data_IF_255086183153
#
_entry.id   IF_255086183153
#
_cell.length_a   1.000
_cell.length_b   1.000
_cell.length_c   1.000
_cell.angle_alpha   90.00
_cell.angle_beta   90.00
_cell.angle_gamma   90.00
#
_symmetry.space_group_name_H-M   'P 1'
#
loop_
_entity.id
_entity.type
_entity.pdbx_description
1 polymer ?
#
# COMPACT_ATOMS: atom_id res chain seq x y z
N UNK A 1 5.87 -17.12 -39.36
CA UNK A 1 7.18 -17.28 -38.88
C UNK A 1 7.65 -18.65 -38.60
N UNK A 2 8.05 -19.32 -38.24
CA UNK A 2 8.26 -20.38 -37.91
C UNK A 2 8.99 -20.54 -36.72
N UNK A 3 8.72 -21.10 -35.69
CA UNK A 3 9.13 -20.56 -34.35
C UNK A 3 10.01 -21.89 -33.53
N UNK A 4 11.07 -21.81 -33.23
CA UNK A 4 11.80 -22.83 -32.40
C UNK A 4 11.32 -23.27 -30.93
N UNK A 5 11.22 -24.47 -31.12
CA UNK A 5 10.71 -24.94 -29.54
C UNK A 5 11.27 -24.56 -28.24
N UNK A 6 12.97 -24.65 -28.37
CA UNK A 6 13.25 -23.48 -27.92
C UNK A 6 12.88 -21.74 -27.65
N UNK A 7 12.73 -21.55 -28.29
CA UNK A 7 12.57 -19.90 -28.35
C UNK A 7 10.82 -19.85 -27.38
N UNK A 8 9.90 -20.77 -27.62
CA UNK A 8 8.61 -20.59 -26.92
C UNK A 8 8.96 -21.20 -25.48
N UNK A 9 9.85 -22.29 -25.13
CA UNK A 9 10.25 -22.21 -23.64
C UNK A 9 10.71 -21.03 -23.12
N UNK A 10 11.41 -20.16 -23.90
CA UNK A 10 12.24 -18.96 -23.15
C UNK A 10 10.76 -18.22 -23.03
N UNK A 11 9.87 -17.76 -24.05
CA UNK A 11 8.86 -17.25 -23.77
C UNK A 11 7.66 -17.49 -22.83
N UNK A 12 6.96 -19.22 -22.38
CA UNK A 12 6.87 -19.67 -21.49
C UNK A 12 7.49 -19.18 -20.14
N UNK A 13 8.86 -19.25 -19.57
CA UNK A 13 9.40 -18.87 -18.62
C UNK A 13 9.38 -17.27 -18.77
N UNK A 14 9.63 -16.56 -19.31
CA UNK A 14 9.51 -14.78 -19.17
C UNK A 14 7.83 -14.64 -18.72
N UNK A 15 7.28 -15.57 -18.71
CA UNK A 15 5.48 -15.09 -18.64
C UNK A 15 4.84 -14.73 -19.30
N UNK A 16 5.59 -14.24 -20.69
CA UNK A 16 5.21 -13.57 -22.17
C UNK A 16 4.35 -14.28 -22.81
N UNK A 17 3.32 -15.10 -22.58
CA UNK A 17 2.50 -15.83 -23.37
C UNK A 17 2.01 -14.75 -24.20
N UNK A 18 1.43 -13.82 -23.70
CA UNK A 18 0.93 -12.23 -24.39
C UNK A 18 1.55 -12.66 -26.10
N UNK A 19 3.01 -12.49 -25.77
CA UNK A 19 3.77 -12.29 -27.24
C UNK A 19 3.39 -13.24 -28.19
N UNK A 20 3.32 -14.47 -27.68
CA UNK A 20 2.54 -15.48 -28.68
C UNK A 20 1.61 -15.17 -29.56
N UNK A 21 0.83 -14.40 -28.58
CA UNK A 21 -0.55 -14.48 -29.33
C UNK A 21 -1.03 -13.46 -30.41
N UNK A 22 0.64 -11.94 -30.52
CA UNK A 22 0.27 -10.82 -31.36
C UNK A 22 1.17 -11.23 -32.46
N UNK A 23 1.76 -12.45 -32.23
CA UNK A 23 3.40 -12.64 -33.19
C UNK A 23 2.61 -12.33 -34.80
N UNK A 24 1.79 -12.85 -35.27
CA UNK A 24 0.92 -12.62 -36.41
C UNK A 24 1.73 -10.86 -36.87
N UNK A 25 1.82 -9.82 -35.95
CA UNK A 25 1.92 -8.49 -36.61
C UNK A 25 3.62 -8.63 -36.57
N UNK A 26 4.23 -9.14 -36.75
CA UNK A 26 5.86 -8.98 -36.68
C UNK A 26 6.16 -8.25 -35.56
N UNK A 27 5.69 -8.72 -34.00
CA UNK A 27 6.34 -7.89 -32.89
C UNK A 27 7.24 -8.15 -32.65
N UNK A 28 7.43 -9.46 -32.96
CA UNK A 28 8.74 -10.12 -32.59
C UNK A 28 9.88 -9.47 -33.11
N UNK A 29 10.10 -8.09 -34.01
CA UNK A 29 10.94 -7.65 -34.47
C UNK A 29 11.40 -5.99 -33.33
N UNK A 30 10.57 -5.86 -32.47
CA UNK A 30 10.24 -4.71 -32.11
C UNK A 30 11.18 -5.11 -30.71
N UNK A 31 12.18 -4.15 -30.61
CA UNK A 31 12.82 -4.46 -29.07
C UNK A 31 12.85 -4.67 -27.77
N UNK A 32 11.59 -3.79 -27.70
CA UNK A 32 11.00 -4.59 -26.22
C UNK A 32 10.76 -6.31 -26.08
N UNK A 33 10.68 -6.85 -27.38
CA UNK A 33 10.25 -8.56 -27.34
C UNK A 33 11.20 -9.04 -26.84
N UNK A 34 12.75 -8.76 -27.35
CA UNK A 34 13.59 -9.19 -26.59
C UNK A 34 13.76 -9.26 -25.38
N UNK A 35 13.85 -10.62 -24.64
CA UNK A 35 13.94 -10.95 -23.46
C UNK A 35 14.71 -9.94 -22.44
N UNK A 36 16.23 -9.67 -22.87
CA UNK A 36 17.16 -9.25 -22.34
C UNK A 36 16.84 -7.79 -22.16
N UNK A 37 16.22 -7.17 -23.26
CA UNK A 37 16.12 -5.50 -23.47
C UNK A 37 14.49 -5.74 -22.09
N UNK A 38 13.77 -6.16 -22.39
CA UNK A 38 12.27 -6.23 -21.15
C UNK A 38 12.85 -6.22 -19.90
N UNK A 39 13.43 -7.37 -19.42
CA UNK A 39 14.06 -7.46 -18.09
C UNK A 39 14.68 -6.33 -17.75
N UNK A 40 16.16 -5.10 -18.42
CA UNK A 40 16.42 -4.10 -18.17
C UNK A 40 15.23 -2.95 -18.26
N UNK A 41 14.44 -2.67 -18.83
CA UNK A 41 13.14 -2.08 -18.72
C UNK A 41 12.36 -2.08 -17.80
N UNK A 42 11.88 -3.07 -17.23
CA UNK A 42 11.29 -3.70 -15.95
C UNK A 42 12.24 -3.26 -15.09
N UNK A 43 13.23 -3.56 -14.88
CA UNK A 43 14.12 -3.36 -13.81
C UNK A 43 13.99 -1.92 -13.89
N UNK A 44 14.73 -0.66 -14.70
CA UNK A 44 14.58 0.51 -14.84
C UNK A 44 13.43 1.11 -14.28
N UNK A 45 12.23 0.65 -14.73
CA UNK A 45 10.84 1.31 -14.32
C UNK A 45 10.46 0.90 -12.87
N UNK A 46 11.19 -0.56 -12.95
CA UNK A 46 10.52 -0.33 -10.88
C UNK A 46 11.87 -0.12 -10.61
N UNK A 47 12.91 0.40 -10.76
CA UNK A 47 13.47 1.81 -9.73
C UNK A 47 13.11 3.14 -9.96
N UNK A 48 12.60 3.79 -11.12
CA UNK A 48 11.74 5.03 -11.14
C UNK A 48 10.12 5.19 -11.24
N UNK A 49 9.90 3.90 -10.60
CA UNK A 49 8.67 4.14 -10.24
C UNK A 49 8.81 4.13 -8.80
N UNK A 50 9.70 3.10 -8.17
CA UNK A 50 10.02 3.30 -6.62
C UNK A 50 10.48 4.07 -6.34
N UNK A 51 10.95 5.25 -6.83
CA UNK A 51 11.20 7.01 -6.39
C UNK A 51 9.67 7.69 -6.54
N UNK A 52 9.11 7.17 -7.23
CA UNK A 52 8.05 8.07 -7.22
C UNK A 52 6.65 7.29 -5.83
N UNK A 53 6.29 6.32 -5.66
CA UNK A 53 5.96 5.81 -4.86
C UNK A 53 6.30 5.87 -3.32
N UNK A 54 7.84 6.39 -3.11
CA UNK A 54 8.05 6.77 -1.47
C UNK A 54 7.58 8.01 -1.64
N UNK A 55 7.25 8.85 -2.73
CA UNK A 55 6.30 10.25 -2.34
C UNK A 55 5.35 10.23 -2.36
N UNK A 56 4.38 9.24 -3.15
CA UNK A 56 2.89 9.10 -2.50
C UNK A 56 2.71 8.61 -1.19
N UNK A 57 3.77 7.39 -1.29
CA UNK A 57 3.40 6.66 0.34
C UNK A 57 4.04 7.64 1.55
N UNK A 58 4.49 8.85 1.33
CA UNK A 58 4.65 9.73 2.81
C UNK A 58 3.45 10.58 2.72
N UNK A 59 2.94 10.68 1.60
CA UNK A 59 1.45 11.55 2.05
C UNK A 59 0.27 10.48 2.23
N UNK A 60 0.28 9.00 1.62
CA UNK A 60 -0.80 8.36 2.28
C UNK A 60 -0.55 7.69 3.71
N UNK A 61 0.93 8.07 4.23
CA UNK A 61 1.14 7.25 5.72
C UNK A 61 0.56 8.94 6.49
N UNK A 62 0.37 9.93 6.32
CA UNK A 62 0.41 11.45 6.79
C UNK A 62 -1.08 11.25 6.76
N UNK A 63 -2.27 10.64 5.87
CA UNK A 63 -3.13 10.61 5.79
C UNK A 63 -4.26 9.50 6.76
N UNK A 64 -3.27 8.16 7.00
CA UNK A 64 -3.33 7.30 7.88
C UNK A 64 -3.12 7.53 8.85
N UNK A 65 -2.27 8.16 9.57
CA UNK A 65 -2.06 9.01 11.35
C UNK A 65 -3.36 9.73 11.29
N UNK A 66 -3.31 10.63 10.72
CA UNK A 66 -4.27 11.21 10.77
C UNK A 66 -6.13 10.79 10.88
N UNK A 67 -6.35 9.90 9.93
CA UNK A 67 -7.93 8.90 10.09
C UNK A 67 -7.81 8.34 11.21
N UNK A 68 -6.69 7.43 11.73
CA UNK A 68 -6.50 6.48 12.92
C UNK A 68 -6.69 8.06 14.14
N UNK A 69 -6.07 8.91 14.39
CA UNK A 69 -5.52 9.73 15.28
C UNK A 69 -7.50 10.24 15.46
N UNK A 70 -8.48 10.76 14.51
CA UNK A 70 -9.92 11.05 14.69
C UNK A 70 -10.75 10.46 15.00
N UNK A 71 -10.60 8.70 14.21
CA UNK A 71 -11.44 7.55 14.56
C UNK A 71 -12.01 7.47 16.02
N UNK A 72 -10.45 7.15 16.59
CA UNK A 72 -10.72 6.74 17.76
C UNK A 72 -11.32 7.85 19.07
N UNK A 73 -11.32 9.28 18.85
CA UNK A 73 -11.99 10.45 18.88
C UNK A 73 -13.52 10.49 18.47
N UNK A 74 -13.99 10.20 17.13
CA UNK A 74 -15.19 10.07 17.13
C UNK A 74 -16.08 9.01 17.52
N UNK A 75 -15.51 7.90 17.86
CA UNK A 75 -16.49 6.51 18.44
C UNK A 75 -16.57 6.42 19.57
N UNK A 76 -15.35 6.96 20.57
CA UNK A 76 -15.29 7.52 21.51
C UNK A 76 -16.72 8.82 22.00
N UNK A 77 -16.57 9.73 21.43
CA UNK A 77 -17.65 11.11 21.59
C UNK A 77 -19.22 10.70 20.94
N UNK A 78 -19.23 9.82 19.65
CA UNK A 78 -20.83 9.06 19.44
C UNK A 78 -20.94 8.11 20.56
N UNK A 79 -20.17 7.61 21.28
CA UNK A 79 -21.33 6.33 22.23
C UNK A 79 -21.35 7.31 23.24
N UNK A 80 -20.29 8.12 23.86
CA UNK A 80 -21.04 9.32 25.25
C UNK A 80 -22.14 10.15 24.68
N UNK A 81 -22.40 10.77 23.19
CA UNK A 81 -23.18 11.25 23.43
C UNK A 81 -24.37 10.71 23.21
N UNK A 82 -24.25 9.23 22.67
CA UNK A 82 -26.06 8.35 23.24
C UNK A 82 -26.13 7.99 24.68
N UNK A 83 -25.56 8.04 25.08
CA UNK A 83 -25.60 7.82 27.19
C UNK A 83 -26.87 8.50 27.55
N UNK A 84 -27.17 9.02 26.32
CA UNK A 84 -28.25 10.35 27.35
C UNK A 84 -29.47 10.06 27.10
N UNK A 85 -29.35 9.21 25.79
CA UNK A 85 -30.76 8.80 24.90
C UNK A 85 -30.66 7.13 24.48
N UNK A 86 -30.21 6.54 24.20
CA UNK A 86 -29.97 5.42 24.33
C UNK A 86 -29.20 4.55 25.48
N UNK A 87 -29.15 3.93 26.44
CA UNK A 87 -28.25 3.20 27.06
C UNK A 87 -27.47 2.06 26.48
N UNK A 88 -28.28 1.51 25.79
CA UNK A 88 -28.20 -0.26 25.18
C UNK A 88 -27.31 0.01 23.91
N UNK A 89 -27.63 1.17 22.74
CA UNK A 89 -26.69 1.49 22.06
C UNK A 89 -25.65 2.01 22.29
N UNK A 90 -25.26 2.67 23.26
CA UNK A 90 -24.23 3.22 23.64
C UNK A 90 -23.11 2.15 24.54
N UNK A 91 -23.76 0.87 25.21
CA UNK A 91 -22.90 0.24 25.40
C UNK A 91 -22.41 -1.03 24.14
N UNK A 92 -23.19 -1.07 23.21
CA UNK A 92 -22.82 -1.76 22.36
C UNK A 92 -22.08 -0.44 21.11
N UNK A 93 -22.09 0.29 21.18
CA UNK A 93 -20.99 1.13 20.68
C UNK A 93 -19.98 1.58 21.09
N UNK A 94 -19.46 1.65 22.65
CA UNK A 94 -18.41 1.24 23.46
C UNK A 94 -17.70 0.02 23.22
N UNK A 95 -18.40 -0.89 23.26
CA UNK A 95 -17.75 -2.08 22.57
C UNK A 95 -16.83 -2.35 20.77
N UNK A 96 -17.47 -1.25 20.48
CA UNK A 96 -17.11 -1.79 18.52
C UNK A 96 -16.15 -0.78 19.50
N UNK A 97 -16.16 0.62 19.56
CA UNK A 97 -15.01 1.76 19.67
C UNK A 97 -13.77 0.67 20.46
N UNK A 98 -13.82 0.26 21.66
CA UNK A 98 -12.66 -1.00 22.10
C UNK A 98 -12.36 -1.80 21.08
N UNK A 99 -12.96 -2.32 20.10
CA UNK A 99 -11.98 -3.09 19.24
C UNK A 99 -11.55 -2.46 18.02
N UNK A 100 -12.06 -0.94 17.47
CA UNK A 100 -11.84 -0.82 16.67
C UNK A 100 -10.14 0.41 16.79
N UNK A 101 -10.33 0.85 18.78
CA UNK A 101 -9.01 1.53 18.99
C UNK A 101 -8.06 0.09 19.30
N UNK A 102 -8.04 -1.53 19.40
CA UNK A 102 -7.25 -2.00 19.41
C UNK A 102 -6.29 -2.40 17.90
N UNK A 103 -7.53 -2.45 16.75
CA UNK A 103 -6.86 -1.86 15.29
C UNK A 103 -6.14 -0.96 15.43
N UNK A 104 -6.80 0.12 15.75
CA UNK A 104 -5.95 1.72 15.95
C UNK A 104 -4.20 1.22 16.21
N UNK A 105 -4.86 1.15 17.36
CA UNK A 105 -3.48 0.46 17.97
C UNK A 105 -1.72 -0.08 17.27
N UNK A 106 -2.50 -1.33 16.56
CA UNK A 106 -1.63 -2.29 15.13
C UNK A 106 -1.02 -0.69 13.92
N UNK A 107 -1.94 -0.04 13.87
CA UNK A 107 -1.65 0.74 12.83
C UNK A 107 -1.19 1.73 13.29
N UNK A 108 -0.92 2.30 14.59
CA UNK A 108 0.23 3.34 15.44
C UNK A 108 1.69 2.58 15.12
N UNK A 109 1.68 1.24 16.00
CA UNK A 109 2.78 0.51 16.14
C UNK A 109 3.50 0.49 14.55
N UNK A 110 2.88 0.23 13.81
CA UNK A 110 3.37 0.12 12.10
C UNK A 110 3.77 1.53 11.60
N UNK A 111 3.04 2.79 11.75
CA UNK A 111 3.42 3.59 12.09
C UNK A 111 4.58 4.41 12.11
N UNK A 112 4.47 4.01 13.60
CA UNK A 112 5.93 4.45 14.40
C UNK A 112 7.02 3.80 13.50
N UNK A 113 6.87 2.12 13.46
CA UNK A 113 7.94 1.79 12.54
C UNK A 113 8.31 2.35 11.22
N UNK A 114 7.38 2.74 10.81
CA UNK A 114 7.42 3.81 9.20
C UNK A 114 8.29 4.53 9.49
N UNK A 115 8.54 5.90 10.72
CA UNK A 115 8.99 6.50 11.13
C UNK A 115 10.60 6.55 11.39
N UNK A 116 10.39 5.53 11.76
CA UNK A 116 11.94 4.93 12.14
C UNK A 116 13.12 4.63 11.18
N UNK A 117 12.04 4.01 9.96
CA UNK A 117 13.26 3.66 8.96
C UNK A 117 14.40 4.61 8.06
N UNK A 118 15.33 4.23 7.63
CA UNK A 118 16.36 4.94 7.99
C UNK A 118 16.23 6.21 6.42
N UNK A 119 15.42 5.64 5.24
CA UNK A 119 14.84 6.13 4.24
C UNK A 119 13.46 7.04 4.26
N UNK A 120 12.84 6.98 5.49
CA UNK A 120 11.76 7.74 5.26
C UNK A 120 11.49 9.16 5.22
N UNK A 121 11.65 9.79 4.30
CA UNK A 121 11.53 11.24 3.59
C UNK A 121 10.31 12.11 4.11
N UNK A 122 9.04 11.66 4.63
CA UNK A 122 7.95 11.95 5.23
C UNK A 122 7.96 13.23 6.12
N UNK A 123 6.76 14.03 6.36
CA UNK A 123 6.41 14.30 7.72
C UNK A 123 6.52 13.33 8.99
N UNK A 124 6.77 13.72 10.36
CA UNK A 124 7.26 13.29 11.25
C UNK A 124 6.70 13.43 12.47
N UNK A 125 5.34 13.15 12.43
CA UNK A 125 4.83 13.71 14.13
C UNK A 125 5.63 14.21 14.91
N UNK A 126 5.44 14.83 16.18
CA UNK A 126 6.15 15.16 17.33
C UNK A 126 6.09 14.27 18.05
N UNK A 127 6.82 13.99 18.95
CA UNK A 127 7.21 13.06 19.98
C UNK A 127 6.16 13.24 20.93
N UNK A 128 5.38 14.22 21.30
CA UNK A 128 4.24 14.41 21.70
C UNK A 128 2.65 13.90 21.46
N UNK A 129 2.69 13.66 19.99
CA UNK A 129 1.48 13.32 19.16
C UNK A 129 1.94 11.52 19.45
N UNK A 130 3.24 11.36 19.44
CA UNK A 130 3.27 9.75 19.12
C UNK A 130 3.26 9.50 20.41
N UNK A 131 2.99 9.64 21.99
CA UNK A 131 2.74 9.56 23.14
C UNK A 131 1.58 10.06 24.01
N UNK A 132 0.54 10.40 23.05
CA UNK A 132 -0.93 10.64 23.46
C UNK A 132 -1.79 9.61 22.78
N UNK A 133 -1.37 8.36 22.39
CA UNK A 133 -2.07 7.39 22.21
C UNK A 133 -1.69 6.04 23.37
N UNK A 134 -2.55 6.35 24.37
CA UNK A 134 -2.41 5.36 25.98
C UNK A 134 -2.73 3.93 25.55
#
# INVERSE_FOLDING_TARGET
PTLQYSEVIVYAVLGKFNLLKYSRHKILTKLWTNPIHHEIVVKHFKVLHGQEEIIRLNVEICQLQAWVDTEDGDMKQAAADLESTNDLLAAELHVLAHCQHRINTVHHDCLIHIYCLEGYTGHRPSLAQMRAIP
#
